data_IF_867782522679
#
_entry.id   IF_867782522679
#
_cell.length_a   1.000
_cell.length_b   1.000
_cell.length_c   1.000
_cell.angle_alpha   90.00
_cell.angle_beta   90.00
_cell.angle_gamma   90.00
#
_symmetry.space_group_name_H-M   'P 1'
#
loop_
_entity.id
_entity.type
_entity.pdbx_description
1 polymer ?
#
# COMPACT_ATOMS: atom_id res chain seq x y z
N UNK A 1 -7.65 21.17 -73.43
CA UNK A 1 -9.12 20.50 -72.84
C UNK A 1 -8.68 19.12 -71.96
N UNK A 2 -8.54 17.86 -72.68
CA UNK A 2 -7.61 16.92 -72.34
C UNK A 2 -6.77 17.05 -70.75
N UNK A 3 -5.56 18.00 -71.16
CA UNK A 3 -4.59 18.13 -69.73
C UNK A 3 -5.68 18.65 -68.53
N UNK A 4 -6.64 19.09 -68.32
CA UNK A 4 -7.41 19.26 -67.66
C UNK A 4 -8.31 18.36 -67.26
N UNK A 5 -9.15 17.50 -67.86
CA UNK A 5 -9.80 16.57 -67.42
C UNK A 5 -9.44 15.52 -66.89
N UNK A 6 -8.05 15.16 -67.13
CA UNK A 6 -6.68 14.48 -66.26
C UNK A 6 -6.51 14.49 -65.21
N UNK A 7 -5.92 15.94 -65.13
CA UNK A 7 -5.71 16.29 -63.51
C UNK A 7 -6.85 16.37 -62.91
N UNK A 8 -8.04 16.87 -62.98
CA UNK A 8 -9.13 16.58 -61.99
C UNK A 8 -9.88 14.82 -61.83
N UNK A 9 -10.03 14.39 -62.55
CA UNK A 9 -9.72 13.00 -62.18
C UNK A 9 -8.70 12.43 -61.26
N UNK A 10 -7.53 12.68 -61.51
CA UNK A 10 -6.62 12.27 -60.75
C UNK A 10 -6.12 12.94 -59.11
N UNK A 11 -7.20 14.29 -59.24
CA UNK A 11 -7.17 14.90 -58.21
C UNK A 11 -8.47 14.04 -57.35
N UNK A 12 -9.60 13.97 -58.10
CA UNK A 12 -10.59 12.78 -57.11
C UNK A 12 -10.15 11.73 -57.04
N UNK A 13 -9.48 10.97 -57.54
CA UNK A 13 -8.68 9.67 -57.02
C UNK A 13 -7.97 9.79 -56.00
N UNK A 14 -7.35 10.98 -55.38
CA UNK A 14 -6.39 11.11 -54.38
C UNK A 14 -7.54 11.67 -53.65
N UNK A 15 -8.43 12.77 -53.29
CA UNK A 15 -9.06 12.59 -52.60
C UNK A 15 -9.92 11.10 -51.71
N UNK A 16 -10.73 10.54 -52.62
CA UNK A 16 -10.95 9.18 -52.65
C UNK A 16 -10.28 8.16 -51.93
N UNK A 17 -8.98 8.49 -51.91
CA UNK A 17 -7.98 7.51 -51.14
C UNK A 17 -7.71 7.82 -50.04
N UNK A 18 -7.96 8.78 -49.84
CA UNK A 18 -7.47 9.89 -48.47
C UNK A 18 -8.94 9.60 -47.54
N UNK A 19 -10.25 9.52 -48.02
CA UNK A 19 -11.38 9.38 -47.77
C UNK A 19 -11.62 8.57 -47.26
N UNK A 20 -10.85 6.84 -48.01
CA UNK A 20 -10.97 5.51 -47.24
C UNK A 20 -10.33 5.21 -46.40
N UNK A 21 -9.18 5.95 -46.67
CA UNK A 21 -7.62 5.81 -45.43
C UNK A 21 -8.48 6.27 -44.19
N UNK A 22 -9.12 7.68 -44.02
CA UNK A 22 -9.68 7.97 -42.72
C UNK A 22 -11.13 7.38 -42.41
N UNK A 23 -11.65 6.90 -43.52
CA UNK A 23 -12.72 5.48 -43.09
C UNK A 23 -12.52 4.77 -42.41
N UNK A 24 -11.40 3.92 -42.75
CA UNK A 24 -10.58 2.80 -42.02
C UNK A 24 -10.00 3.08 -40.85
N UNK A 25 -9.55 4.21 -40.93
CA UNK A 25 -8.58 4.66 -39.22
C UNK A 25 -10.07 4.89 -38.13
N UNK A 26 -11.25 5.56 -38.83
CA UNK A 26 -12.60 5.67 -38.00
C UNK A 26 -12.68 4.77 -37.41
N UNK A 27 -12.82 3.55 -38.63
CA UNK A 27 -13.96 2.14 -38.23
C UNK A 27 -12.62 0.84 -37.25
N UNK A 28 -11.80 1.18 -37.51
CA UNK A 28 -10.73 1.01 -36.66
C UNK A 28 -10.56 0.98 -34.86
N UNK A 29 -10.81 2.58 -34.95
CA UNK A 29 -11.03 3.12 -33.64
C UNK A 29 -12.30 2.76 -33.01
N UNK A 30 -13.39 3.21 -33.72
CA UNK A 30 -14.48 2.69 -33.10
C UNK A 30 -14.60 1.32 -32.36
N UNK A 31 -13.80 0.09 -33.29
CA UNK A 31 -13.84 -1.29 -33.06
C UNK A 31 -13.04 -1.27 -31.87
N UNK A 32 -11.61 -0.56 -32.13
CA UNK A 32 -11.09 -0.67 -30.49
C UNK A 32 -11.52 -0.05 -29.24
N UNK A 33 -11.99 0.65 -29.21
CA UNK A 33 -13.19 1.30 -28.24
C UNK A 33 -14.41 0.45 -27.55
N UNK A 34 -14.86 -0.16 -29.07
CA UNK A 34 -15.94 -1.25 -28.29
C UNK A 34 -15.33 -2.00 -27.37
N UNK A 35 -14.19 -3.21 -28.02
CA UNK A 35 -13.71 -3.86 -27.36
C UNK A 35 -13.00 -3.96 -26.13
N UNK A 36 -12.65 -2.57 -25.80
CA UNK A 36 -12.04 -1.71 -24.81
C UNK A 36 -13.34 -1.79 -23.59
N UNK A 37 -14.56 -1.28 -24.19
CA UNK A 37 -15.65 -1.08 -23.26
C UNK A 37 -16.35 -2.53 -23.03
N UNK A 38 -16.31 -3.59 -24.10
CA UNK A 38 -16.58 -4.90 -23.35
C UNK A 38 -15.60 -5.44 -22.48
N UNK A 39 -14.51 -5.29 -22.60
CA UNK A 39 -13.30 -5.90 -21.76
C UNK A 39 -13.16 -5.42 -20.37
N UNK A 40 -13.88 -3.99 -20.03
CA UNK A 40 -14.15 -3.14 -18.92
C UNK A 40 -15.00 -4.00 -18.36
N UNK A 41 -16.00 -3.78 -18.96
CA UNK A 41 -17.56 -4.28 -18.35
C UNK A 41 -17.04 -5.96 -17.86
N UNK A 42 -16.71 -6.70 -18.86
CA UNK A 42 -16.22 -7.93 -18.56
C UNK A 42 -15.51 -7.95 -17.20
N UNK A 43 -14.46 -7.23 -16.71
CA UNK A 43 -13.72 -6.99 -15.83
C UNK A 43 -14.28 -6.48 -14.58
N UNK A 44 -15.13 -5.55 -14.99
CA UNK A 44 -16.27 -4.74 -13.64
C UNK A 44 -17.10 -6.08 -13.00
N UNK A 45 -17.23 -6.82 -14.17
CA UNK A 45 -18.37 -7.73 -13.41
C UNK A 45 -17.60 -9.19 -12.52
N UNK A 46 -16.45 -9.45 -12.88
CA UNK A 46 -15.43 -10.48 -12.00
C UNK A 46 -14.84 -10.20 -11.11
N UNK A 47 -14.43 -8.68 -11.39
CA UNK A 47 -13.55 -7.99 -10.05
C UNK A 47 -14.50 -7.44 -8.88
N UNK A 48 -14.29 -8.16 -7.50
CA UNK A 48 -15.50 -8.10 -6.38
C UNK A 48 -15.29 -6.53 -6.12
N UNK A 49 -15.94 -6.32 -5.27
CA UNK A 49 -15.83 -5.07 -4.62
C UNK A 49 -14.53 -5.37 -2.96
N UNK A 50 -14.39 -3.93 -2.72
CA UNK A 50 -12.89 -4.21 -1.66
C UNK A 50 -13.53 -3.52 -0.56
N UNK A 51 -13.84 -4.02 0.50
CA UNK A 51 -14.20 -4.07 1.90
C UNK A 51 -13.02 -3.88 2.79
N UNK A 52 -12.81 -3.13 3.28
CA UNK A 52 -11.19 -3.14 4.48
C UNK A 52 -12.04 -3.46 5.72
N UNK A 53 -11.47 -4.53 5.99
CA UNK A 53 -12.15 -5.25 7.72
C UNK A 53 -10.05 -5.54 8.13
N UNK A 54 -9.82 -5.26 9.06
CA UNK A 54 -8.41 -5.92 9.66
C UNK A 54 -9.09 -7.02 10.62
N UNK A 55 -10.04 -6.98 11.08
CA UNK A 55 -10.13 -8.23 11.99
C UNK A 55 -10.32 -9.53 11.17
N UNK A 56 -11.17 -9.36 9.68
CA UNK A 56 -10.82 -10.18 8.95
C UNK A 56 -9.74 -10.47 8.11
N UNK A 57 -8.86 -9.99 8.39
CA UNK A 57 -7.41 -10.07 7.63
C UNK A 57 -7.80 -9.32 5.80
N UNK A 58 -9.00 -8.31 5.54
CA UNK A 58 -9.30 -8.03 4.35
C UNK A 58 -8.18 -6.45 4.50
N UNK A 59 -7.21 -6.56 4.06
CA UNK A 59 -6.46 -5.61 3.88
C UNK A 59 -6.67 -5.03 1.63
N UNK A 60 -5.98 -4.15 1.50
CA UNK A 60 -6.36 -3.91 0.40
C UNK A 60 -5.01 -4.74 -0.26
N UNK A 61 -3.68 -4.74 -0.10
CA UNK A 61 -2.93 -5.43 -0.24
C UNK A 61 -3.48 -7.38 -0.49
N UNK A 62 -4.15 -7.30 -0.03
CA UNK A 62 -4.76 -8.88 0.08
C UNK A 62 -5.13 -9.05 -1.04
N UNK A 63 -6.26 -8.01 -1.09
CA UNK A 63 -7.19 -7.91 -2.38
C UNK A 63 -6.95 -7.46 -3.44
N UNK A 64 -6.40 -6.99 -3.58
CA UNK A 64 -5.94 -6.30 -4.34
C UNK A 64 -4.43 -7.56 -5.39
N UNK A 65 -3.75 -8.36 -4.57
CA UNK A 65 -2.87 -9.39 -4.97
C UNK A 65 -3.87 -10.60 -5.31
N UNK A 66 -4.96 -10.66 -4.89
CA UNK A 66 -5.93 -11.49 -5.56
C UNK A 66 -6.50 -11.37 -6.88
N UNK A 67 -6.65 -9.95 -7.15
CA UNK A 67 -7.44 -9.56 -8.73
C UNK A 67 -5.88 -8.81 -9.29
N UNK A 68 -4.72 -8.60 -9.08
CA UNK A 68 -3.55 -7.99 -9.44
C UNK A 68 -3.86 -8.99 -11.46
N UNK A 69 -3.75 -10.12 -11.08
CA UNK A 69 -3.87 -10.50 -12.78
C UNK A 69 -4.56 -10.18 -13.51
N UNK A 70 -6.28 -9.99 -13.17
CA UNK A 70 -7.03 -8.94 -13.90
C UNK A 70 -6.83 -7.72 -14.32
N UNK A 71 -5.54 -6.74 -13.60
CA UNK A 71 -5.16 -5.49 -13.53
C UNK A 71 -3.72 -5.73 -14.83
N UNK A 72 -3.11 -6.91 -14.31
CA UNK A 72 -1.87 -7.13 -15.17
C UNK A 72 -2.38 -7.63 -16.24
N UNK A 73 -2.82 -8.83 -16.65
CA UNK A 73 -3.01 -9.61 -17.77
C UNK A 73 -3.97 -9.61 -18.68
N UNK A 74 -5.60 -9.48 -17.87
CA UNK A 74 -6.50 -9.47 -18.64
C UNK A 74 -6.90 -8.10 -19.08
N UNK A 75 -6.46 -6.90 -18.41
CA UNK A 75 -6.72 -5.84 -18.59
C UNK A 75 -5.60 -4.99 -18.84
N UNK A 76 -4.22 -5.99 -19.56
CA UNK A 76 -2.97 -5.40 -19.89
C UNK A 76 -3.39 -3.95 -21.28
N UNK A 77 -4.09 -4.26 -21.92
CA UNK A 77 -4.62 -3.45 -23.14
C UNK A 77 -5.75 -2.37 -23.26
N UNK A 78 -5.76 -2.36 -21.81
CA UNK A 78 -6.63 -1.06 -20.92
C UNK A 78 -5.43 0.10 -21.09
N UNK A 79 -5.53 0.93 -21.17
CA UNK A 79 -5.70 2.38 -21.03
C UNK A 79 -5.74 2.91 -19.88
N UNK A 80 -4.42 3.54 -19.05
CA UNK A 80 -3.96 3.59 -17.93
C UNK A 80 -5.22 4.14 -16.81
N UNK A 81 -5.96 4.87 -17.29
CA UNK A 81 -6.89 5.77 -16.85
C UNK A 81 -8.32 4.83 -17.16
N UNK A 82 -8.34 4.19 -17.87
CA UNK A 82 -9.38 2.83 -17.82
C UNK A 82 -9.21 2.13 -16.62
N UNK A 83 -7.83 1.68 -16.44
CA UNK A 83 -7.59 0.70 -14.75
C UNK A 83 -7.40 1.37 -13.86
N UNK A 84 -7.35 2.62 -14.02
CA UNK A 84 -7.80 3.89 -12.72
C UNK A 84 -9.26 3.98 -12.17
N UNK A 85 -10.20 4.24 -13.22
CA UNK A 85 -11.28 4.33 -12.84
C UNK A 85 -12.00 3.04 -12.69
N UNK A 86 -11.71 1.57 -13.24
CA UNK A 86 -11.85 0.21 -12.73
C UNK A 86 -11.72 -0.03 -11.41
N UNK A 87 -10.09 0.28 -10.79
CA UNK A 87 -9.83 0.57 -9.56
C UNK A 87 -10.78 1.08 -8.56
N UNK A 88 -10.87 2.46 -8.84
CA UNK A 88 -11.73 3.11 -8.50
C UNK A 88 -13.29 2.92 -8.45
N UNK A 89 -13.80 2.03 -9.15
CA UNK A 89 -15.40 1.63 -8.97
C UNK A 89 -15.33 0.40 -8.20
N UNK A 90 -13.99 0.11 -8.14
CA UNK A 90 -14.22 -1.34 -7.04
C UNK A 90 -13.75 -0.94 -5.71
N UNK A 91 -13.67 -0.01 -5.82
CA UNK A 91 -13.87 0.35 -3.75
C UNK A 91 -15.11 0.51 -3.37
N UNK A 92 -15.21 0.06 -1.99
CA UNK A 92 -16.45 0.20 -1.11
C UNK A 92 -16.85 1.43 -0.92
N UNK A 93 -18.19 1.79 -0.41
CA UNK A 93 -18.50 3.27 -0.51
C UNK A 93 -18.19 3.78 0.75
N UNK A 94 -17.94 3.35 1.57
CA UNK A 94 -17.02 3.85 3.22
C UNK A 94 -15.05 4.01 2.79
N UNK A 95 -14.81 3.42 2.14
CA UNK A 95 -13.41 2.85 1.45
C UNK A 95 -13.28 4.04 0.23
N UNK A 96 -13.54 4.53 -0.66
CA UNK A 96 -14.20 5.76 -1.61
C UNK A 96 -13.77 6.92 -1.29
N UNK A 97 -14.91 6.65 -0.15
CA UNK A 97 -15.26 8.32 0.73
C UNK A 97 -13.82 8.55 1.26
N UNK A 98 -13.69 8.20 2.23
CA UNK A 98 -12.17 7.97 2.84
C UNK A 98 -11.07 8.68 1.94
N UNK A 99 -11.04 7.49 0.88
CA UNK A 99 -9.76 7.85 0.30
C UNK A 99 -9.54 8.91 -0.91
N UNK A 100 -11.06 9.17 -1.03
CA UNK A 100 -11.47 10.66 -1.81
C UNK A 100 -11.26 11.79 -1.30
N UNK A 101 -11.61 11.38 0.19
CA UNK A 101 -11.44 12.66 0.97
C UNK A 101 -9.79 12.89 1.42
N UNK A 102 -9.22 12.02 1.69
CA UNK A 102 -7.55 12.31 1.91
C UNK A 102 -6.86 12.69 0.60
N UNK A 103 -7.11 12.80 -0.37
CA UNK A 103 -6.53 12.86 -1.81
C UNK A 103 -7.14 14.33 -2.58
N UNK A 104 -7.95 14.91 -1.67
CA UNK A 104 -8.30 16.35 -2.63
C UNK A 104 -7.27 17.39 -1.67
N UNK A 105 -6.78 18.60 -2.65
CA UNK A 105 -7.63 18.05 -3.83
C UNK A 105 -7.89 17.75 -5.08
N UNK A 106 -6.94 16.80 -5.11
CA UNK A 106 -6.60 16.18 -6.41
C UNK A 106 -7.83 14.89 -6.64
N UNK A 107 -7.87 14.45 -7.69
CA UNK A 107 -9.03 13.24 -7.93
C UNK A 107 -9.02 12.37 -8.65
N UNK A 108 -9.59 11.02 -7.69
CA UNK A 108 -8.31 9.58 -8.13
C UNK A 108 -8.72 9.35 -9.40
N UNK A 109 -9.88 9.72 -10.30
CA UNK A 109 -9.23 9.51 -11.84
C UNK A 109 -8.22 9.44 -12.54
N UNK A 110 -7.44 10.87 -11.85
CA UNK A 110 -7.14 11.77 -12.66
C UNK A 110 -5.39 11.39 -12.14
N UNK A 111 -5.26 10.70 -11.05
CA UNK A 111 -4.27 10.04 -10.36
C UNK A 111 -3.68 8.57 -11.43
N UNK A 112 -2.23 8.31 -11.50
CA UNK A 112 -1.62 7.30 -12.16
C UNK A 112 -1.97 6.16 -11.27
N UNK A 113 -2.32 4.93 -11.72
CA UNK A 113 -2.51 3.71 -11.38
C UNK A 113 -1.45 3.25 -10.85
N UNK A 114 -0.61 3.21 -10.31
CA UNK A 114 0.41 3.07 -9.32
C UNK A 114 0.39 3.44 -8.42
N UNK A 115 0.46 5.24 -8.21
CA UNK A 115 0.46 6.12 -7.06
C UNK A 115 -1.03 6.00 -6.57
N UNK A 116 -1.89 5.23 -7.04
CA UNK A 116 -3.36 5.02 -6.54
C UNK A 116 -3.02 3.89 -5.89
N UNK A 117 -2.85 2.64 -6.42
CA UNK A 117 -2.41 1.34 -5.80
C UNK A 117 -1.72 1.76 -3.90
N UNK A 118 -0.57 2.72 -4.61
CA UNK A 118 0.14 2.86 -3.39
C UNK A 118 0.06 3.19 -2.04
N UNK A 119 -0.96 4.59 -2.67
CA UNK A 119 -2.24 5.58 -1.70
C UNK A 119 -2.95 4.60 -1.14
N UNK A 120 -4.02 3.51 -1.81
CA UNK A 120 -4.86 2.53 -1.18
C UNK A 120 -4.05 1.54 -0.47
N UNK A 121 -2.83 1.13 -0.56
CA UNK A 121 -2.32 0.06 -0.02
C UNK A 121 -1.92 0.93 1.11
N UNK A 122 -1.22 2.22 1.43
CA UNK A 122 -0.89 2.66 2.52
C UNK A 122 -1.86 3.04 3.72
N UNK A 123 -3.43 3.57 3.19
CA UNK A 123 -4.40 4.03 3.89
C UNK A 123 -5.41 2.88 4.31
N UNK A 124 -5.40 1.78 3.83
CA UNK A 124 -6.20 0.17 4.09
C UNK A 124 -5.31 -0.71 4.21
N UNK A 125 -4.35 -0.64 4.79
CA UNK A 125 -3.52 -1.42 5.66
C UNK A 125 -3.77 -1.59 7.05
N UNK A 126 -2.96 -2.50 7.33
CA UNK A 126 -2.95 -2.41 9.22
C UNK A 126 -1.42 -1.47 10.05
N UNK A 127 -2.26 -0.32 10.76
CA UNK A 127 -1.49 0.38 11.02
C UNK A 127 -0.14 0.33 12.02
N UNK A 128 -0.38 -0.69 12.60
CA UNK A 128 0.41 -1.32 13.78
C UNK A 128 2.29 -1.10 12.93
N UNK A 129 3.05 -1.03 13.79
CA UNK A 129 4.78 -0.90 13.36
C UNK A 129 4.78 -2.58 13.19
N UNK A 130 5.93 -2.67 12.41
CA UNK A 130 6.05 -3.81 11.89
C UNK A 130 6.59 -5.10 13.50
N UNK A 131 7.07 -3.82 13.88
CA UNK A 131 7.74 -4.97 15.14
C UNK A 131 6.09 -4.78 16.36
N UNK A 132 5.29 -4.69 16.38
CA UNK A 132 4.03 -5.04 17.28
C UNK A 132 3.33 -5.80 16.42
N UNK A 133 3.75 -6.44 15.55
CA UNK A 133 2.74 -7.48 14.60
C UNK A 133 3.97 -8.99 14.52
N UNK A 134 5.27 -8.46 14.47
CA UNK A 134 6.15 -9.50 15.39
C UNK A 134 6.06 -9.87 16.48
N UNK A 135 6.14 -9.05 17.37
CA UNK A 135 5.99 -9.46 18.69
C UNK A 135 4.30 -10.07 18.75
N UNK A 136 3.31 -9.60 18.19
CA UNK A 136 1.90 -10.70 18.35
C UNK A 136 2.18 -12.27 18.38
N UNK A 137 2.49 -12.47 16.68
CA UNK A 137 2.97 -13.65 16.40
C UNK A 137 4.08 -14.30 17.54
N UNK A 138 4.62 -13.93 18.00
CA UNK A 138 5.88 -14.79 19.04
C UNK A 138 4.12 -15.25 20.16
N UNK A 139 4.01 -14.17 20.45
CA UNK A 139 3.31 -14.67 21.58
C UNK A 139 1.73 -15.68 21.12
N UNK A 140 1.41 -15.61 20.30
CA UNK A 140 0.62 -16.76 19.96
C UNK A 140 1.04 -18.39 20.87
N UNK A 141 -0.40 -18.78 20.92
CA UNK A 141 -0.34 -19.60 21.50
C UNK A 141 -1.57 -21.00 21.56
N UNK A 142 -1.22 -22.26 21.36
CA UNK A 142 -2.40 -23.07 20.91
C UNK A 142 -3.18 -23.29 22.20
N UNK A 143 -4.41 -23.13 21.34
CA UNK A 143 -5.84 -23.21 22.16
C UNK A 143 -5.91 -24.36 23.06
N UNK A 144 -5.64 -26.05 22.62
CA UNK A 144 -5.46 -26.96 22.83
C UNK A 144 -5.14 -27.99 22.01
N UNK A 145 -4.46 -29.22 22.52
CA UNK A 145 -4.12 -29.94 21.80
C UNK A 145 -4.16 -31.12 20.19
N UNK A 146 -5.73 -30.66 20.04
CA UNK A 146 -6.50 -31.17 19.37
C UNK A 146 -6.64 -30.21 17.66
N UNK A 147 -6.12 -28.55 18.31
CA UNK A 147 -5.47 -27.96 17.26
C UNK A 147 -4.38 -27.75 16.64
N UNK A 148 -3.57 -28.58 17.05
CA UNK A 148 -2.11 -28.10 17.06
C UNK A 148 -2.13 -27.79 15.63
N UNK A 149 -2.38 -28.94 14.22
CA UNK A 149 -2.52 -28.53 13.07
C UNK A 149 -2.75 -27.54 12.19
N UNK A 150 -4.14 -27.41 13.09
CA UNK A 150 -4.87 -25.52 12.68
C UNK A 150 -3.97 -24.48 12.66
N UNK A 151 -3.39 -25.00 14.41
CA UNK A 151 -2.66 -23.91 15.14
C UNK A 151 -1.24 -23.78 13.89
N UNK A 152 -0.75 -24.59 13.30
CA UNK A 152 0.81 -24.32 12.79
C UNK A 152 0.14 -23.91 11.26
N UNK A 153 -1.21 -23.85 10.69
CA UNK A 153 -1.26 -23.03 9.49
C UNK A 153 -1.35 -21.81 9.90
N UNK A 154 -2.35 -21.54 10.82
CA UNK A 154 -2.27 -20.19 11.59
C UNK A 154 -1.08 -19.48 11.65
N UNK A 155 -0.44 -20.21 12.56
CA UNK A 155 1.19 -19.37 12.82
C UNK A 155 2.24 -19.16 10.98
N UNK A 156 1.73 -20.24 10.25
CA UNK A 156 2.72 -19.97 9.16
C UNK A 156 2.00 -18.51 8.42
N UNK A 157 0.55 -18.35 8.71
CA UNK A 157 -0.01 -17.51 8.04
C UNK A 157 0.81 -15.59 8.24
N UNK A 158 0.00 -16.26 10.12
CA UNK A 158 0.58 -15.24 10.65
C UNK A 158 2.08 -14.16 10.53
N UNK A 159 2.67 -15.53 10.31
CA UNK A 159 4.60 -15.08 10.23
C UNK A 159 4.71 -14.19 8.42
N UNK A 160 3.69 -14.80 7.88
CA UNK A 160 3.96 -13.86 6.26
C UNK A 160 3.46 -12.49 6.46
N UNK A 161 2.15 -12.52 7.02
CA UNK A 161 1.90 -10.95 7.07
C UNK A 161 2.38 -10.07 8.05
N UNK A 162 3.39 -10.76 9.47
CA UNK A 162 4.48 -9.98 10.10
C UNK A 162 5.80 -9.69 9.58
N UNK A 163 6.20 -10.37 8.06
CA UNK A 163 7.36 -9.87 7.58
C UNK A 163 8.24 -11.02 8.53
N UNK A 164 7.78 -11.76 9.19
CA UNK A 164 8.79 -12.34 10.00
C UNK A 164 10.54 -13.21 9.46
N UNK A 165 10.90 -12.51 8.57
CA UNK A 165 12.52 -13.18 8.17
C UNK A 165 13.07 -11.81 8.64
N UNK A 166 13.40 -12.44 9.85
CA UNK A 166 14.54 -11.22 10.88
C UNK A 166 15.99 -11.78 10.34
N UNK A 167 16.76 -10.84 10.38
CA UNK A 167 18.16 -11.05 10.84
C UNK A 167 18.28 -11.41 12.15
N UNK A 168 19.67 -11.67 12.69
CA UNK A 168 19.77 -11.79 14.21
C UNK A 168 19.69 -10.60 14.98
N UNK A 169 20.33 -9.62 14.01
CA UNK A 169 20.07 -8.23 14.80
C UNK A 169 18.68 -7.57 14.83
N UNK A 170 17.26 -8.12 14.11
CA UNK A 170 16.21 -7.74 14.52
C UNK A 170 15.62 -8.65 14.84
N UNK A 171 16.38 -9.53 15.64
CA UNK A 171 15.75 -10.72 16.78
C UNK A 171 16.11 -10.29 17.90
N UNK A 172 17.13 -9.99 18.14
CA UNK A 172 18.21 -9.33 19.29
C UNK A 172 17.47 -7.86 19.59
N UNK A 173 17.10 -6.82 18.72
CA UNK A 173 16.43 -5.52 19.27
C UNK A 173 14.61 -5.86 19.44
N UNK A 174 14.22 -7.16 18.55
CA UNK A 174 12.75 -7.60 19.47
C UNK A 174 12.45 -8.39 20.39
N UNK A 175 13.48 -9.13 20.66
CA UNK A 175 13.77 -9.42 22.33
C UNK A 175 14.00 -8.45 23.11
N UNK A 176 14.51 -7.88 22.75
CA UNK A 176 15.17 -6.44 23.87
C UNK A 176 13.53 -5.62 24.33
N UNK A 177 13.39 -5.48 23.14
CA UNK A 177 11.85 -4.33 23.51
C UNK A 177 10.88 -5.33 23.82
N UNK A 178 11.08 -6.01 23.68
CA UNK A 178 9.80 -7.02 24.68
C UNK A 178 10.46 -7.46 26.07
N UNK A 179 11.05 -7.02 26.27
CA UNK A 179 11.87 -7.51 27.40
C UNK A 179 11.97 -5.83 28.75
N UNK A 180 12.05 -5.17 27.57
CA UNK A 180 11.57 -4.05 28.78
C UNK A 180 10.43 -4.06 29.35
N UNK A 181 10.49 -4.03 31.19
CA UNK A 181 9.38 -3.75 32.02
C UNK A 181 8.70 -2.80 31.68
N UNK A 182 7.06 -2.81 32.31
CA UNK A 182 5.96 -2.22 32.11
C UNK A 182 6.47 -0.73 32.87
N UNK A 183 7.39 -0.72 33.81
CA UNK A 183 7.28 0.59 34.20
C UNK A 183 8.38 1.48 33.14
N UNK A 184 9.12 0.79 32.41
CA UNK A 184 10.08 2.01 31.65
C UNK A 184 9.20 2.17 30.52
N UNK A 185 8.05 2.45 30.23
CA UNK A 185 7.28 2.82 29.01
C UNK A 185 7.72 3.54 28.17
N UNK A 186 8.38 4.27 28.68
CA UNK A 186 9.35 5.94 28.16
C UNK A 186 10.58 5.23 27.11
N UNK A 187 10.79 4.49 27.51
CA UNK A 187 12.81 3.94 27.06
C UNK A 187 11.54 2.53 25.85
N UNK A 188 10.82 2.36 26.29
CA UNK A 188 10.53 1.07 24.87
C UNK A 188 10.10 2.26 24.17
N UNK A 189 8.87 3.55 23.80
CA UNK A 189 8.88 4.13 23.06
C UNK A 189 9.90 5.14 22.23
N UNK A 190 11.12 4.75 23.21
CA UNK A 190 12.61 5.54 22.52
C UNK A 190 12.52 4.43 21.74
N UNK A 191 12.65 3.22 21.99
CA UNK A 191 13.90 2.12 21.09
C UNK A 191 12.27 1.87 20.05
N UNK A 192 11.13 1.65 19.96
CA UNK A 192 10.13 1.69 19.13
C UNK A 192 10.24 3.22 17.96
N UNK A 193 10.49 4.00 18.38
CA UNK A 193 11.03 5.77 17.79
C UNK A 193 12.03 5.33 17.07
N UNK A 194 13.29 4.71 17.41
CA UNK A 194 14.46 4.38 17.19
C UNK A 194 14.49 3.44 15.38
N UNK A 195 13.65 1.79 16.02
CA UNK A 195 13.78 1.23 15.27
C UNK A 195 12.49 2.01 13.43
N UNK A 196 11.61 2.29 13.86
CA UNK A 196 10.63 2.86 13.02
C UNK A 196 11.84 4.15 12.18
N UNK A 197 12.54 4.82 12.76
CA UNK A 197 13.56 5.72 11.62
C UNK A 197 14.71 5.18 10.88
N UNK A 198 14.85 3.95 11.39
CA UNK A 198 15.98 3.25 10.46
C UNK A 198 14.84 1.85 9.50
N UNK A 199 14.05 1.60 10.03
CA UNK A 199 13.18 0.51 8.96
C UNK A 199 13.20 1.19 7.33
N UNK A 200 13.94 2.83 7.14
CA UNK A 200 13.44 3.17 5.79
C UNK A 200 14.60 3.22 5.09
N UNK A 201 15.82 2.90 5.56
CA UNK A 201 16.82 3.50 5.11
C UNK A 201 18.45 2.62 5.26
N UNK A 202 18.50 2.25 6.34
CA UNK A 202 19.42 1.10 7.05
C UNK A 202 19.65 -0.18 8.09
N UNK A 203 19.95 -0.85 7.92
CA UNK A 203 19.74 -2.36 8.76
C UNK A 203 20.08 -1.72 10.20
N UNK A 204 19.56 -1.64 10.83
CA UNK A 204 19.63 -1.26 12.35
C UNK A 204 20.03 -2.16 13.26
N UNK A 205 21.09 -1.88 13.91
CA UNK A 205 22.31 -2.72 15.09
C UNK A 205 21.65 -2.67 16.17
N UNK A 206 21.57 -3.62 17.06
CA UNK A 206 21.30 -3.74 18.45
C UNK A 206 22.34 -2.67 19.45
N UNK A 207 23.23 -2.66 18.76
CA UNK A 207 24.38 -1.75 19.53
C UNK A 207 24.35 -0.98 19.36
N UNK A 208 23.39 0.45 17.90
CA UNK A 208 23.44 1.27 18.02
C UNK A 208 22.05 1.41 18.94
N UNK A 209 20.75 1.10 18.81
CA UNK A 209 19.48 1.07 19.78
C UNK A 209 20.29 0.67 21.46
N UNK A 210 21.49 0.09 21.65
CA UNK A 210 21.38 0.26 22.89
C UNK A 210 22.27 2.02 23.42
N UNK A 211 23.13 2.31 22.55
CA UNK A 211 23.61 3.54 22.73
C UNK A 211 22.48 4.92 22.78
N UNK A 212 21.27 4.35 21.76
CA UNK A 212 20.22 5.34 22.09
C UNK A 212 19.66 5.27 23.21
N UNK A 213 19.60 4.14 24.14
CA UNK A 213 18.75 4.08 25.18
C UNK A 213 19.85 4.35 26.08
N UNK A 214 21.39 4.46 26.40
CA UNK A 214 22.12 5.27 27.10
C UNK A 214 22.10 6.53 26.73
N UNK A 215 21.73 7.28 26.00
CA UNK A 215 21.84 8.73 25.62
C UNK A 215 20.64 8.86 26.41
N UNK A 216 19.07 8.59 26.14
CA UNK A 216 18.44 8.71 26.76
C UNK A 216 17.92 8.64 28.21
N UNK A 217 18.54 7.88 28.93
CA UNK A 217 19.21 7.58 30.20
C UNK A 217 19.69 8.54 30.96
N UNK A 218 21.43 8.90 29.62
CA UNK A 218 21.43 10.23 30.74
C UNK A 218 21.14 10.95 30.58
N UNK A 219 20.26 11.70 29.72
CA UNK A 219 19.36 12.38 30.13
C UNK A 219 18.35 12.93 30.82
N UNK A 220 17.89 11.89 30.80
CA UNK A 220 16.28 11.74 31.71
C UNK A 220 17.05 11.61 33.20
N UNK A 221 18.35 11.93 33.68
CA UNK A 221 19.15 11.60 34.73
C UNK A 221 19.50 13.30 34.90
N UNK A 222 19.54 14.11 33.97
CA UNK A 222 20.14 15.14 33.80
C UNK A 222 19.06 15.86 33.99
N UNK A 223 17.53 15.54 33.57
CA UNK A 223 16.38 16.51 33.77
C UNK A 223 15.87 15.86 35.20
N UNK A 224 16.27 15.77 35.78
CA UNK A 224 15.90 15.74 37.33
C UNK A 224 16.54 16.45 37.83
N UNK A 225 17.70 16.60 37.72
CA UNK A 225 18.85 17.67 38.68
C UNK A 225 17.63 18.97 38.32
N UNK A 226 17.40 19.55 37.32
CA UNK A 226 16.16 20.51 36.91
C UNK A 226 15.21 20.33 37.98
N UNK A 227 14.66 19.56 37.55
CA UNK A 227 13.36 19.28 38.45
C UNK A 227 13.49 19.27 39.99
N UNK A 228 14.43 19.14 40.42
CA UNK A 228 14.88 19.06 42.01
C UNK A 228 15.32 20.36 42.66
N UNK A 229 15.72 21.56 41.63
CA UNK A 229 15.97 22.82 41.71
C UNK A 229 14.81 24.12 41.97
N UNK A 230 13.54 23.85 41.87
CA UNK A 230 12.21 24.25 41.92
C UNK A 230 11.83 23.63 43.13
N UNK A 231 11.86 22.73 43.73
CA UNK A 231 11.44 22.34 44.83
C UNK A 231 11.79 22.97 46.17
N UNK A 232 13.28 23.52 46.50
CA UNK A 232 13.92 24.32 47.09
C UNK A 232 13.63 25.97 47.37
N UNK A 233 12.81 26.49 46.13
CA UNK A 233 12.51 27.78 46.49
C UNK A 233 11.29 28.17 47.04
N UNK A 234 10.59 27.25 47.64
CA UNK A 234 8.98 28.02 48.50
C UNK A 234 9.49 28.41 49.67
N UNK A 235 9.31 29.88 49.72
CA UNK A 235 9.51 30.88 50.92
C UNK A 235 8.47 30.38 51.82
N UNK A 236 9.03 30.25 52.98
CA UNK A 236 8.20 30.05 54.27
C UNK A 236 7.55 31.12 54.52
#
# INVERSE_FOLDING_TARGET
MLKSTQNFIAGQQEEMKEMKKEFGKAKAKDSEEEQSAELYCKLNSVIQEFEFDLEKGKTFASWFEKHKSFFENEGNSLAENVKVRLLVAKLGGSEYAKISQKMMPQKLDSMRFDILIQELENEFSDPRSKIVKRFEVIKLRCPCVEKILDFGTMVNSECEKAQMALTVEDSKILIFIAGIPEEANDLRQICLRFVERHSNSEQCTFKQLLEECRSYLATKAEAKIFENTYLSFTPS
#
